data_IF_174290985665
#
_entry.id   IF_174290985665
#
_cell.length_a   1.000
_cell.length_b   1.000
_cell.length_c   1.000
_cell.angle_alpha   90.00
_cell.angle_beta   90.00
_cell.angle_gamma   90.00
#
_symmetry.space_group_name_H-M   'P 1'
#
loop_
_entity.id
_entity.type
_entity.pdbx_description
1 polymer ?
#
# COMPACT_ATOMS: atom_id res chain seq x y z
N UNK A 1 -58.39 32.13 -9.51
CA UNK A 1 -58.90 31.12 -10.64
C UNK A 1 -58.05 30.37 -10.85
N UNK A 2 -58.44 28.83 -10.06
CA UNK A 2 -57.81 27.57 -9.94
C UNK A 2 -58.42 27.09 -11.45
N UNK A 3 -57.37 26.43 -12.04
CA UNK A 3 -57.87 25.17 -13.01
C UNK A 3 -56.85 23.90 -12.26
N UNK A 4 -57.46 23.25 -11.15
CA UNK A 4 -58.13 22.12 -11.83
C UNK A 4 -57.44 20.74 -12.90
N UNK A 5 -56.69 19.64 -12.39
CA UNK A 5 -57.08 18.40 -12.40
C UNK A 5 -56.39 17.52 -13.56
N UNK A 6 -56.00 16.44 -13.61
CA UNK A 6 -56.47 15.24 -12.96
C UNK A 6 -55.58 14.01 -12.37
N UNK A 7 -56.18 13.58 -11.41
CA UNK A 7 -55.68 12.88 -10.55
C UNK A 7 -56.34 11.55 -11.19
N UNK A 8 -55.66 9.91 -10.61
CA UNK A 8 -56.13 8.60 -10.86
C UNK A 8 -55.56 7.91 -12.37
N UNK A 9 -55.03 6.86 -12.04
CA UNK A 9 -55.39 5.78 -11.83
C UNK A 9 -54.40 4.74 -11.37
N UNK A 10 -54.43 3.66 -9.95
CA UNK A 10 -54.06 2.60 -9.90
C UNK A 10 -52.71 1.76 -10.31
N UNK A 11 -51.98 1.89 -8.76
CA UNK A 11 -51.95 1.01 -7.97
C UNK A 11 -52.26 -0.90 -8.99
N UNK A 12 -50.69 -1.80 -8.84
CA UNK A 12 -50.65 -3.08 -8.60
C UNK A 12 -49.29 -3.67 -7.90
N UNK A 13 -49.20 -3.46 -6.75
CA UNK A 13 -47.98 -4.80 -5.56
C UNK A 13 -48.49 -5.86 -6.07
N UNK A 14 -47.23 -6.91 -6.72
CA UNK A 14 -47.09 -8.14 -6.41
C UNK A 14 -46.93 -8.27 -4.58
N UNK A 15 -48.06 -8.55 -3.51
CA UNK A 15 -47.40 -9.04 -2.49
C UNK A 15 -47.22 -10.59 -3.01
N UNK A 16 -45.80 -11.57 -2.76
CA UNK A 16 -46.21 -13.27 -2.18
C UNK A 16 -45.27 -13.28 -0.95
N UNK A 17 -46.80 -13.58 0.02
CA UNK A 17 -45.85 -13.90 1.04
C UNK A 17 -45.92 -15.79 1.04
N UNK A 18 -44.80 -16.14 1.87
CA UNK A 18 -44.66 -17.47 2.04
C UNK A 18 -44.13 -17.39 3.77
N UNK A 19 -45.35 -18.19 4.26
CA UNK A 19 -44.81 -18.20 5.59
C UNK A 19 -44.67 -19.81 5.84
N UNK A 20 -44.02 -20.72 6.65
CA UNK A 20 -43.70 -21.71 7.67
C UNK A 20 -42.60 -21.50 8.33
N UNK A 21 -42.55 -21.00 10.07
CA UNK A 21 -42.92 -21.57 10.99
C UNK A 21 -42.35 -22.98 11.04
N UNK A 22 -41.23 -23.23 11.75
CA UNK A 22 -40.41 -24.31 12.40
C UNK A 22 -39.89 -23.55 13.84
N UNK A 23 -40.83 -24.16 14.92
CA UNK A 23 -40.29 -24.30 16.56
C UNK A 23 -40.37 -25.62 17.07
N UNK A 24 -39.44 -26.17 17.17
CA UNK A 24 -38.80 -27.24 17.90
C UNK A 24 -38.57 -26.94 19.49
N UNK A 25 -39.45 -26.98 20.62
CA UNK A 25 -38.49 -27.05 21.70
C UNK A 25 -38.49 -28.81 22.23
N UNK A 26 -37.53 -28.71 23.61
CA UNK A 26 -37.45 -29.72 24.75
C UNK A 26 -36.48 -30.90 24.19
N UNK A 27 -35.67 -31.75 24.75
CA UNK A 27 -36.01 -31.22 26.18
C UNK A 27 -34.36 -31.60 27.19
N UNK A 28 -34.83 -31.21 28.43
CA UNK A 28 -33.29 -31.36 29.15
C UNK A 28 -33.17 -33.20 29.34
N UNK A 29 -31.71 -33.05 30.08
CA UNK A 29 -31.46 -33.82 31.26
C UNK A 29 -29.54 -33.65 31.40
N UNK A 30 -29.22 -33.83 32.39
CA UNK A 30 -28.82 -33.18 33.85
C UNK A 30 -27.44 -33.34 34.27
N UNK A 31 -27.50 -33.16 35.95
CA UNK A 31 -26.65 -33.19 36.95
C UNK A 31 -24.95 -33.63 36.41
N UNK A 32 -24.08 -32.82 37.17
CA UNK A 32 -23.39 -33.16 38.58
C UNK A 32 -22.33 -33.54 38.33
N UNK A 33 -21.01 -33.30 39.19
CA UNK A 33 -20.63 -32.36 40.40
C UNK A 33 -19.16 -32.10 40.47
N UNK A 34 -19.07 -30.65 40.75
CA UNK A 34 -17.97 -30.44 41.80
C UNK A 34 -16.65 -30.54 42.10
N UNK A 35 -16.04 -29.38 42.45
CA UNK A 35 -14.97 -28.90 43.24
C UNK A 35 -14.04 -27.80 42.92
N UNK A 36 -14.05 -26.77 44.03
CA UNK A 36 -13.25 -26.08 44.60
C UNK A 36 -11.89 -25.45 44.04
N UNK A 37 -12.09 -24.06 44.30
CA UNK A 37 -11.18 -22.92 44.13
C UNK A 37 -9.58 -23.70 44.84
N UNK A 38 -8.51 -22.56 44.39
CA UNK A 38 -8.34 -21.75 44.20
C UNK A 38 -6.94 -20.90 43.93
N UNK A 39 -7.04 -19.47 43.76
CA UNK A 39 -6.03 -18.55 43.96
C UNK A 39 -4.59 -18.96 43.17
N UNK A 40 -4.13 -18.31 42.52
CA UNK A 40 -2.51 -17.66 42.23
C UNK A 40 -2.66 -16.48 41.62
N UNK A 41 -2.24 -15.96 42.14
CA UNK A 41 -1.71 -13.86 41.59
C UNK A 41 -0.02 -14.52 41.80
N UNK A 42 0.57 -14.02 40.76
CA UNK A 42 1.87 -13.39 40.79
C UNK A 42 2.05 -12.43 40.88
N UNK A 43 2.07 -11.60 41.40
CA UNK A 43 2.41 -10.54 42.31
C UNK A 43 4.17 -10.48 41.56
N UNK A 44 4.58 -9.94 41.04
CA UNK A 44 5.79 -8.89 40.64
C UNK A 44 6.02 -8.12 41.45
N UNK A 45 6.85 -7.98 42.42
CA UNK A 45 7.38 -6.85 43.31
C UNK A 45 8.26 -6.51 42.32
N UNK A 46 9.22 -5.35 42.27
CA UNK A 46 9.74 -4.02 42.35
C UNK A 46 11.24 -5.24 42.60
N UNK A 47 12.33 -4.90 41.32
CA UNK A 47 13.61 -5.32 41.85
C UNK A 47 14.55 -4.06 41.85
N UNK A 48 15.32 -3.43 43.05
CA UNK A 48 15.77 -2.53 43.24
C UNK A 48 17.36 -2.38 42.72
N UNK A 49 17.62 -1.00 42.25
CA UNK A 49 18.77 -0.50 42.00
C UNK A 49 19.73 -1.56 42.51
N UNK A 50 20.99 -1.43 41.28
CA UNK A 50 22.54 -1.68 42.37
C UNK A 50 23.17 -0.83 40.69
N UNK A 51 23.84 -0.29 41.09
CA UNK A 51 25.06 0.17 40.17
C UNK A 51 26.12 -0.70 40.26
N UNK A 52 27.13 -0.95 39.58
CA UNK A 52 29.25 -0.02 40.37
C UNK A 52 29.27 1.01 39.17
N UNK A 53 29.81 1.86 40.11
CA UNK A 53 30.37 2.88 39.37
C UNK A 53 31.82 1.87 38.50
N UNK A 54 32.25 2.39 37.26
CA UNK A 54 33.43 1.62 36.70
C UNK A 54 34.33 3.32 36.40
N UNK A 55 35.94 3.04 37.14
CA UNK A 55 36.40 4.28 36.70
C UNK A 55 37.29 4.56 35.33
N UNK A 56 36.64 5.57 34.62
CA UNK A 56 38.03 5.49 33.96
C UNK A 56 38.48 7.21 34.21
N UNK A 57 40.02 7.10 34.83
CA UNK A 57 40.81 8.50 34.85
C UNK A 57 40.83 8.94 33.38
N UNK A 58 41.49 10.71 33.81
CA UNK A 58 41.98 11.47 32.71
C UNK A 58 43.31 10.94 31.83
N UNK A 59 43.15 12.15 30.59
CA UNK A 59 44.34 12.60 30.43
C UNK A 59 45.37 11.61 29.91
N UNK A 60 45.95 11.90 28.67
CA UNK A 60 45.95 13.54 27.98
C UNK A 60 47.27 13.15 26.55
N UNK A 61 46.78 13.78 25.22
CA UNK A 61 48.00 14.75 24.32
C UNK A 61 49.05 13.91 24.36
N UNK A 62 49.20 13.74 22.70
CA UNK A 62 50.18 14.02 21.61
C UNK A 62 50.17 14.02 20.79
N UNK A 63 49.87 14.54 19.14
CA UNK A 63 50.89 15.61 19.10
C UNK A 63 52.04 15.23 17.48
N UNK A 64 51.46 15.95 16.94
CA UNK A 64 52.30 16.39 15.34
C UNK A 64 51.39 17.21 14.16
N UNK A 65 51.03 17.92 13.99
CA UNK A 65 51.54 19.08 13.03
C UNK A 65 51.88 18.26 11.54
N UNK A 66 50.97 19.06 10.37
CA UNK A 66 51.29 19.37 9.76
C UNK A 66 52.67 18.89 8.49
N UNK A 67 52.98 18.84 7.30
CA UNK A 67 53.26 19.97 6.08
C UNK A 67 52.81 19.06 4.84
N UNK A 68 52.64 20.25 3.84
CA UNK A 68 52.47 20.40 2.78
C UNK A 68 53.64 20.72 1.85
N UNK A 69 54.16 20.33 0.59
CA UNK A 69 54.19 20.52 -0.39
C UNK A 69 53.95 19.44 -1.80
N UNK A 70 52.91 19.49 -2.88
CA UNK A 70 53.37 20.04 -4.04
C UNK A 70 54.55 19.72 -4.53
N UNK A 71 54.73 18.75 -6.13
CA UNK A 71 54.18 19.99 -7.38
C UNK A 71 54.72 18.67 -8.59
N UNK A 72 54.07 18.00 -9.16
CA UNK A 72 54.65 18.29 -11.32
C UNK A 72 53.34 18.03 -12.08
N UNK A 73 53.79 19.00 -12.71
CA UNK A 73 52.91 19.77 -13.94
C UNK A 73 53.14 18.59 -15.23
N UNK A 74 52.31 18.37 -15.92
CA UNK A 74 52.72 18.64 -17.21
C UNK A 74 51.70 18.61 -18.16
N UNK A 75 51.84 20.21 -18.61
CA UNK A 75 50.57 21.00 -19.48
C UNK A 75 51.78 20.85 -20.82
N UNK A 76 50.94 20.41 -22.01
CA UNK A 76 51.37 20.14 -23.48
C UNK A 76 49.85 20.34 -24.37
N UNK A 77 49.47 21.42 -24.43
CA UNK A 77 49.16 22.24 -25.69
C UNK A 77 48.00 21.91 -26.84
N UNK A 78 46.99 23.26 -26.97
CA UNK A 78 45.85 23.20 -27.14
C UNK A 78 46.09 23.81 -29.06
N UNK A 79 45.20 23.16 -29.31
CA UNK A 79 44.79 23.73 -31.07
C UNK A 79 43.42 23.42 -31.32
N UNK A 80 42.63 24.11 -32.36
CA UNK A 80 41.09 23.55 -32.32
C UNK A 80 40.81 23.65 -33.98
N UNK A 81 39.76 23.15 -34.16
CA UNK A 81 38.96 22.80 -34.90
C UNK A 81 38.64 22.40 -37.17
N UNK A 82 37.64 21.85 -37.17
CA UNK A 82 37.07 21.60 -38.39
C UNK A 82 36.17 20.42 -38.45
N UNK A 83 35.52 20.43 -39.29
CA UNK A 83 33.72 19.65 -39.88
C UNK A 83 33.73 18.33 -40.39
N UNK A 84 32.98 17.86 -40.43
CA UNK A 84 32.32 17.03 -41.61
C UNK A 84 31.52 15.89 -40.38
N UNK A 85 30.23 15.45 -39.99
CA UNK A 85 28.77 15.07 -41.02
C UNK A 85 29.19 13.97 -41.39
N UNK A 86 28.21 13.05 -40.82
CA UNK A 86 27.51 11.90 -41.40
C UNK A 86 27.50 10.45 -40.95
N UNK A 87 26.38 9.56 -40.84
CA UNK A 87 26.45 8.28 -40.92
C UNK A 87 25.99 6.97 -39.76
N UNK A 88 24.81 7.41 -39.31
CA UNK A 88 24.21 6.38 -38.94
C UNK A 88 24.50 4.98 -38.00
N UNK A 89 23.90 4.99 -36.67
CA UNK A 89 23.95 3.87 -36.05
C UNK A 89 22.41 3.83 -35.49
N UNK A 90 21.53 2.90 -35.78
CA UNK A 90 19.51 3.25 -35.39
C UNK A 90 19.62 3.37 -33.79
N UNK A 91 18.38 4.59 -33.78
CA UNK A 91 17.43 4.32 -32.38
C UNK A 91 16.82 3.70 -32.76
N UNK A 92 17.02 3.00 -31.19
CA UNK A 92 15.50 1.68 -31.16
C UNK A 92 14.58 2.86 -31.27
N UNK A 93 14.17 2.53 -31.92
CA UNK A 93 11.95 2.55 -31.79
C UNK A 93 11.85 3.46 -30.97
N UNK A 94 11.06 4.65 -31.46
CA UNK A 94 9.62 5.21 -31.33
C UNK A 94 8.96 3.93 -31.27
N UNK A 95 8.31 3.47 -30.09
CA UNK A 95 6.96 3.02 -30.50
C UNK A 95 5.84 4.46 -30.65
N UNK A 96 5.34 3.94 -31.56
CA UNK A 96 4.52 4.53 -31.92
C UNK A 96 2.87 3.88 -31.70
N UNK A 97 2.19 4.03 -30.42
CA UNK A 97 0.90 3.83 -30.22
C UNK A 97 -0.02 4.35 -29.45
N UNK A 98 -0.60 5.50 -30.67
CA UNK A 98 -1.67 6.81 -30.05
C UNK A 98 -0.16 7.70 -29.22
N UNK A 99 -0.49 8.65 -29.56
CA UNK A 99 -0.60 10.06 -29.15
C UNK A 99 -1.85 10.25 -28.49
N UNK A 100 -2.51 9.53 -27.45
CA UNK A 100 -3.25 10.15 -26.35
C UNK A 100 -2.89 10.64 -25.66
N UNK A 101 -3.01 12.15 -26.11
CA UNK A 101 -2.64 13.08 -25.07
C UNK A 101 -2.54 12.56 -23.57
N UNK A 102 -1.55 12.60 -22.50
CA UNK A 102 -1.65 12.13 -20.92
C UNK A 102 -2.35 12.89 -20.48
N UNK A 103 -3.15 12.17 -19.62
CA UNK A 103 -3.74 12.98 -18.20
C UNK A 103 -3.11 14.20 -17.77
N UNK A 104 -3.68 15.41 -17.78
CA UNK A 104 -3.18 16.47 -17.13
C UNK A 104 -3.35 16.65 -15.90
N UNK A 105 -3.35 15.62 -15.26
CA UNK A 105 -3.80 15.10 -13.76
C UNK A 105 -2.19 15.02 -12.46
N UNK A 106 -2.49 15.60 -11.56
CA UNK A 106 -0.93 15.32 -10.98
C UNK A 106 -1.52 14.19 -9.75
N UNK A 107 -0.56 13.80 -8.88
CA UNK A 107 -0.89 12.88 -7.89
C UNK A 107 -1.74 13.09 -7.08
N UNK A 108 -1.99 14.68 -6.37
CA UNK A 108 -2.84 15.06 -5.40
C UNK A 108 -4.24 15.10 -6.65
N UNK A 109 -4.53 15.35 -7.70
CA UNK A 109 -5.48 15.36 -8.14
C UNK A 109 -6.22 14.12 -9.06
N UNK A 110 -5.60 13.27 -9.12
CA UNK A 110 -5.45 11.54 -9.26
C UNK A 110 -6.25 10.70 -8.17
N UNK A 111 -5.26 10.90 -7.43
CA UNK A 111 -5.83 10.62 -5.31
C UNK A 111 -7.37 11.30 -5.26
N UNK A 112 -7.47 12.11 -5.45
CA UNK A 112 -8.55 13.03 -4.78
C UNK A 112 -10.02 12.40 -5.16
N UNK A 113 -9.75 12.10 -6.90
CA UNK A 113 -10.59 11.22 -8.04
C UNK A 113 -10.96 9.85 -7.70
N UNK A 114 -9.38 9.40 -7.19
CA UNK A 114 -10.06 7.93 -6.68
C UNK A 114 -10.45 7.42 -5.61
N UNK A 115 -9.87 8.25 -4.39
CA UNK A 115 -10.15 7.98 -2.95
C UNK A 115 -12.16 8.24 -2.90
N UNK A 116 -12.86 8.65 -3.90
CA UNK A 116 -14.43 8.97 -3.96
C UNK A 116 -14.76 7.59 -3.85
N UNK A 117 -13.86 7.12 -4.49
CA UNK A 117 -14.48 5.33 -5.58
C UNK A 117 -14.17 4.34 -4.68
N UNK A 118 -12.85 4.78 -3.24
CA UNK A 118 -12.49 3.65 -3.00
C UNK A 118 -13.58 3.38 -1.76
N UNK A 119 -13.75 2.60 -0.87
CA UNK A 119 -14.99 2.00 0.23
C UNK A 119 -14.08 2.20 1.08
N UNK A 120 -14.48 3.14 2.45
CA UNK A 120 -13.99 2.87 4.23
C UNK A 120 -13.51 1.87 4.29
N UNK A 121 -12.69 2.15 5.10
CA UNK A 121 -12.25 0.57 6.09
C UNK A 121 -13.32 0.28 6.81
N UNK A 122 -13.50 -0.95 6.68
CA UNK A 122 -14.87 -1.74 7.64
C UNK A 122 -14.27 -1.38 9.31
N UNK A 123 -15.30 -0.58 9.87
CA UNK A 123 -15.22 -0.78 11.67
C UNK A 123 -14.47 0.35 11.96
N UNK A 124 -13.47 1.16 10.98
CA UNK A 124 -12.99 2.15 11.47
C UNK A 124 -13.46 3.46 10.45
N UNK A 125 -13.70 4.43 11.14
CA UNK A 125 -13.51 5.83 10.42
C UNK A 125 -12.80 6.70 10.83
N UNK A 126 -11.71 6.31 10.20
CA UNK A 126 -11.03 7.18 9.42
C UNK A 126 -10.91 7.27 7.53
N UNK A 127 -10.34 8.26 7.38
CA UNK A 127 -9.70 8.57 5.71
C UNK A 127 -8.77 7.71 5.51
N UNK A 128 -8.95 7.21 4.39
CA UNK A 128 -7.10 7.19 3.22
C UNK A 128 -7.21 8.43 2.90
N UNK A 129 -5.54 8.55 3.44
CA UNK A 129 -4.25 9.40 3.16
C UNK A 129 -3.35 8.88 2.22
N UNK A 130 -2.58 9.35 1.02
CA UNK A 130 -1.61 9.16 0.27
C UNK A 130 -0.31 8.93 1.33
N UNK A 131 0.28 7.68 1.12
CA UNK A 131 1.48 7.21 1.77
C UNK A 131 2.67 7.55 1.16
N UNK A 132 2.29 6.63 -0.29
CA UNK A 132 3.64 7.00 -1.12
C UNK A 132 2.95 6.97 -2.85
N UNK A 133 3.69 7.23 -3.48
CA UNK A 133 3.30 8.11 -4.96
C UNK A 133 4.60 7.41 -5.95
N UNK A 134 3.93 6.46 -7.39
CA UNK A 134 4.53 6.65 -8.53
C UNK A 134 3.92 6.85 -9.52
N UNK A 135 2.70 7.49 -9.38
CA UNK A 135 1.50 8.43 -9.90
C UNK A 135 2.99 8.58 -11.65
N UNK A 136 2.56 8.62 -12.59
CA UNK A 136 2.21 8.67 -13.80
C UNK A 136 1.21 9.08 -14.95
N UNK A 137 1.03 10.06 -15.77
CA UNK A 137 -0.42 10.37 -16.39
C UNK A 137 0.13 9.46 -17.42
N UNK A 138 0.81 9.36 -18.26
CA UNK A 138 1.54 8.72 -19.21
C UNK A 138 2.30 7.56 -19.19
N UNK A 139 1.79 6.91 -18.12
CA UNK A 139 1.99 5.44 -18.27
C UNK A 139 1.53 4.68 -18.32
N UNK A 140 1.27 3.24 -18.84
CA UNK A 140 0.42 2.32 -18.76
C UNK A 140 0.37 1.82 -17.76
N UNK A 141 1.03 1.64 -16.87
CA UNK A 141 0.41 1.07 -15.26
C UNK A 141 1.46 2.28 -14.31
N UNK A 142 1.11 3.08 -13.47
CA UNK A 142 1.11 3.54 -11.81
C UNK A 142 0.45 3.58 -10.79
N UNK A 143 0.93 4.22 -9.73
CA UNK A 143 0.31 3.81 -8.34
C UNK A 143 0.16 5.15 -7.60
N UNK A 144 -0.71 4.92 -6.59
CA UNK A 144 -0.73 5.55 -5.40
C UNK A 144 -0.97 4.73 -4.28
N UNK A 145 0.22 4.35 -3.14
CA UNK A 145 -0.25 3.64 -2.24
C UNK A 145 -1.01 4.87 -0.74
N UNK A 146 -2.07 4.06 -0.13
CA UNK A 146 -2.97 5.12 0.62
C UNK A 146 -2.52 4.10 2.32
N UNK A 147 -2.96 4.92 3.35
CA UNK A 147 -2.94 4.25 4.24
C UNK A 147 -4.88 4.80 5.25
N UNK A 148 -4.36 4.56 5.88
CA UNK A 148 -5.54 5.39 7.06
C UNK A 148 -4.99 6.58 7.75
N UNK A 149 -5.39 7.75 8.14
CA UNK A 149 -5.29 8.59 8.92
C UNK A 149 -4.95 8.13 9.89
N UNK A 150 -3.65 8.42 11.02
CA UNK A 150 -3.07 7.90 12.22
C UNK A 150 -2.56 6.33 12.24
N UNK A 151 -2.43 6.18 10.62
CA UNK A 151 -1.48 4.95 10.47
C UNK A 151 -0.48 3.97 11.64
N UNK A 152 -0.77 3.19 11.98
CA UNK A 152 0.52 2.65 12.57
C UNK A 152 1.24 1.75 11.66
N UNK A 153 2.24 0.72 12.18
CA UNK A 153 3.27 0.01 11.09
C UNK A 153 2.31 -1.00 10.70
N UNK A 154 1.37 -1.46 11.35
CA UNK A 154 0.43 -2.59 11.11
C UNK A 154 -1.17 -2.35 10.39
N UNK A 155 -0.91 -0.82 10.24
CA UNK A 155 -1.86 -0.65 10.04
C UNK A 155 -2.43 -0.63 8.31
N UNK A 156 -3.92 -1.27 7.66
CA UNK A 156 -3.62 -1.04 6.08
C UNK A 156 -3.62 -0.51 5.28
N UNK A 157 -3.40 -0.96 4.13
CA UNK A 157 -2.78 -0.21 2.98
C UNK A 157 -3.34 -0.71 1.58
N UNK A 158 -4.31 0.26 0.89
CA UNK A 158 -4.37 0.16 -0.40
C UNK A 158 -3.28 0.50 -1.53
N UNK A 159 -3.62 -0.33 -2.78
CA UNK A 159 -2.59 0.35 -4.05
C UNK A 159 -3.56 0.62 -4.87
N UNK A 160 -3.71 2.06 -5.33
CA UNK A 160 -4.69 2.57 -6.56
C UNK A 160 -3.67 2.81 -7.20
N UNK A 161 -4.35 1.85 -8.70
CA UNK A 161 -3.86 1.52 -10.16
C UNK A 161 -4.38 2.10 -11.01
N UNK A 162 -3.64 2.92 -12.00
CA UNK A 162 -3.42 4.02 -12.85
C UNK A 162 -2.96 3.94 -13.88
N UNK A 163 -3.90 3.61 -15.05
CA UNK A 163 -3.56 3.56 -16.48
C UNK A 163 -3.91 5.33 -17.25
N UNK A 164 -2.77 5.53 -17.83
CA UNK A 164 -2.71 6.74 -18.61
C UNK A 164 -3.36 7.78 -17.88
N UNK A 165 -3.11 7.84 -16.65
CA UNK A 165 -3.80 8.98 -15.65
C UNK A 165 -5.09 8.54 -15.23
N UNK A 166 -6.06 7.52 -15.58
CA UNK A 166 -7.00 7.39 -15.37
C UNK A 166 -7.33 5.68 -14.27
N UNK A 167 -7.83 6.35 -13.36
CA UNK A 167 -8.31 5.16 -12.45
C UNK A 167 -9.00 3.84 -12.24
N UNK A 168 -8.26 2.50 -12.02
CA UNK A 168 -8.75 1.23 -12.55
C UNK A 168 -9.22 0.74 -11.54
N UNK A 169 -8.68 1.05 -9.95
CA UNK A 169 -9.20 0.67 -8.81
C UNK A 169 -8.00 0.24 -7.99
N UNK A 170 -8.15 -0.74 -7.04
CA UNK A 170 -7.39 -1.27 -6.17
C UNK A 170 -6.51 -2.27 -6.47
N UNK A 171 -5.27 -2.44 -6.13
CA UNK A 171 -4.55 -3.59 -6.78
C UNK A 171 -5.45 -5.01 -6.14
N UNK A 172 -5.83 -5.08 -5.02
CA UNK A 172 -6.66 -6.04 -4.11
C UNK A 172 -7.94 -5.60 -3.59
N UNK A 173 -9.11 -6.45 -3.68
CA UNK A 173 -10.39 -5.91 -3.20
C UNK A 173 -9.93 -5.61 -1.79
N UNK A 174 -9.42 -6.44 -0.68
CA UNK A 174 -9.41 -5.96 0.37
C UNK A 174 -7.76 -5.12 1.16
N UNK A 175 -7.68 -4.16 1.42
CA UNK A 175 -6.56 -3.62 2.36
C UNK A 175 -5.28 -4.36 2.85
N UNK A 176 -3.79 -4.78 3.01
CA UNK A 176 -3.51 -5.88 3.42
C UNK A 176 -2.35 -4.87 4.79
N UNK A 177 -2.39 -5.54 5.99
CA UNK A 177 -1.48 -4.96 7.06
C UNK A 177 -0.08 -4.29 6.60
N UNK A 178 0.38 -3.66 6.94
CA UNK A 178 1.82 -2.87 6.51
C UNK A 178 2.23 -2.71 5.61
N UNK A 179 3.21 -1.85 5.42
CA UNK A 179 3.42 -0.59 4.00
C UNK A 179 3.72 -1.97 3.21
N UNK A 180 3.12 -1.89 1.75
CA UNK A 180 3.74 -2.79 0.51
C UNK A 180 4.79 -2.19 0.10
N UNK A 181 5.93 -3.47 0.03
CA UNK A 181 6.84 -3.02 -1.12
C UNK A 181 6.51 -2.52 -3.02
N UNK A 182 6.26 -1.51 -3.51
CA UNK A 182 5.88 -1.43 -4.94
C UNK A 182 6.83 -1.24 -5.37
N UNK A 183 7.56 -2.11 -6.59
CA UNK A 183 8.25 -1.89 -7.65
C UNK A 183 8.05 -2.14 -8.92
N UNK A 184 8.65 -0.91 -9.74
CA UNK A 184 8.16 -0.95 -11.31
C UNK A 184 8.88 -2.36 -11.83
N UNK A 185 8.37 -3.29 -12.63
CA UNK A 185 8.81 -4.14 -13.44
C UNK A 185 8.88 -3.43 -15.01
N UNK A 186 8.26 -3.11 -15.60
CA UNK A 186 8.04 -2.32 -16.90
C UNK A 186 7.16 -0.85 -16.89
N UNK A 187 6.54 -0.95 -18.35
CA UNK A 187 5.66 0.63 -18.09
C UNK A 187 4.72 -0.25 -17.92
N UNK A 188 3.96 -0.88 -18.06
CA UNK A 188 2.53 -1.99 -17.72
C UNK A 188 2.74 -2.85 -16.50
N UNK A 189 3.35 -3.34 -15.95
CA UNK A 189 4.11 -4.19 -14.74
C UNK A 189 4.70 -3.96 -13.49
N UNK A 190 3.92 -4.00 -12.43
CA UNK A 190 4.58 -3.71 -11.08
C UNK A 190 4.74 -4.92 -10.20
N UNK A 191 5.24 -4.98 -9.76
CA UNK A 191 5.79 -6.17 -8.43
C UNK A 191 5.29 -5.71 -7.25
N UNK A 192 4.99 -6.58 -6.42
CA UNK A 192 4.50 -5.92 -5.05
C UNK A 192 4.77 -7.17 -4.15
N UNK A 193 5.38 -6.95 -2.99
CA UNK A 193 5.86 -7.72 -1.80
C UNK A 193 4.90 -7.34 -0.63
N UNK A 194 4.46 -7.73 -0.36
CA UNK A 194 3.06 -7.55 0.80
C UNK A 194 3.98 -8.33 2.45
N UNK A 195 3.76 -7.82 3.29
CA UNK A 195 3.93 -8.64 4.70
C UNK A 195 2.87 -9.10 5.48
N UNK A 196 2.95 -9.88 6.31
CA UNK A 196 1.93 -10.43 7.23
C UNK A 196 2.47 -11.41 8.51
N UNK A 197 1.61 -11.20 9.84
CA UNK A 197 2.20 -12.31 10.79
C UNK A 197 1.77 -13.29 10.49
N UNK A 198 2.68 -14.46 10.73
CA UNK A 198 2.21 -15.92 10.38
C UNK A 198 1.33 -16.47 11.80
N UNK A 199 0.55 -17.53 11.35
CA UNK A 199 0.35 -17.77 12.89
C UNK A 199 0.98 -18.46 14.11
N UNK A 200 0.85 -17.81 15.23
CA UNK A 200 1.55 -17.57 16.43
C UNK A 200 2.31 -16.16 16.50
N UNK A 201 2.11 -15.62 15.28
CA UNK A 201 3.54 -14.21 15.49
C UNK A 201 2.56 -13.28 15.69
N UNK A 202 2.84 -11.70 16.62
CA UNK A 202 2.48 -10.67 16.60
C UNK A 202 2.78 -9.88 15.75
N UNK A 203 1.94 -8.78 15.93
CA UNK A 203 2.36 -8.00 14.21
C UNK A 203 3.72 -7.03 14.46
N UNK A 204 4.37 -6.93 15.56
CA UNK A 204 5.88 -6.54 15.82
C UNK A 204 6.75 -7.80 15.25
N UNK A 205 6.62 -8.96 15.31
CA UNK A 205 7.51 -10.00 14.75
C UNK A 205 7.06 -11.06 13.05
N UNK A 206 6.28 -9.84 12.49
CA UNK A 206 5.33 -10.37 11.58
C UNK A 206 6.30 -10.51 10.43
N UNK A 207 6.52 -12.18 9.95
CA UNK A 207 7.52 -12.54 9.26
C UNK A 207 7.21 -12.87 7.77
N UNK A 208 5.89 -12.97 7.90
CA UNK A 208 5.38 -13.55 6.08
C UNK A 208 5.34 -12.70 5.59
N UNK A 209 5.84 -13.40 4.16
CA UNK A 209 5.70 -12.57 2.47
C UNK A 209 5.16 -13.07 1.86
N UNK A 210 4.61 -12.31 0.72
CA UNK A 210 3.88 -12.85 -0.52
C UNK A 210 4.56 -11.77 -1.43
N UNK A 211 4.24 -12.46 -2.75
CA UNK A 211 4.85 -11.27 -3.93
C UNK A 211 3.48 -11.72 -5.06
N UNK A 212 3.07 -10.51 -5.26
CA UNK A 212 2.19 -10.68 -6.05
C UNK A 212 3.03 -9.24 -7.67
N UNK A 213 1.88 -9.77 -8.82
CA UNK A 213 2.30 -9.09 -10.12
C UNK A 213 1.10 -8.55 -10.35
N UNK A 214 0.97 -6.71 -11.04
CA UNK A 214 -0.25 -6.66 -11.65
C UNK A 214 0.28 -6.32 -12.77
N UNK A 215 -0.39 -6.41 -14.17
CA UNK A 215 0.36 -6.09 -14.89
C UNK A 215 -1.08 -5.58 -15.86
N UNK A 216 -0.97 -4.72 -16.67
CA UNK A 216 -2.42 -4.22 -17.48
C UNK A 216 -2.20 -5.10 -18.95
N UNK A 217 -3.18 -5.62 -19.04
CA UNK A 217 -3.79 -6.09 -20.24
C UNK A 217 -4.19 -5.17 -21.25
N UNK A 218 -3.35 -4.90 -22.43
CA UNK A 218 -4.05 -4.17 -23.50
C UNK A 218 -5.50 -4.35 -24.24
N UNK A 219 -5.19 -5.98 -24.21
CA UNK A 219 -6.23 -6.63 -24.78
C UNK A 219 -7.66 -6.75 -23.94
N UNK A 220 -7.52 -6.50 -23.21
CA UNK A 220 -8.63 -6.97 -22.11
C UNK A 220 -8.85 -6.06 -21.57
N UNK A 221 -8.37 -4.91 -21.69
CA UNK A 221 -8.35 -3.15 -21.02
C UNK A 221 -8.70 -3.81 -19.59
N UNK A 222 -7.76 -4.11 -19.01
CA UNK A 222 -7.53 -4.32 -17.07
C UNK A 222 -6.10 -4.82 -16.85
N UNK A 223 -6.07 -4.77 -15.43
CA UNK A 223 -5.07 -5.46 -14.91
C UNK A 223 -5.36 -6.55 -14.39
N UNK A 224 -4.39 -7.24 -15.08
CA UNK A 224 -4.62 -8.71 -14.46
C UNK A 224 -2.97 -8.75 -13.29
N UNK A 225 -3.88 -9.65 -12.68
CA UNK A 225 -3.00 -10.46 -11.13
C UNK A 225 -2.15 -11.44 -11.82
N UNK A 226 -0.68 -11.48 -10.88
CA UNK A 226 -0.02 -12.76 -10.95
C UNK A 226 0.60 -13.12 -9.48
N UNK A 227 0.35 -14.34 -9.32
CA UNK A 227 1.31 -14.87 -7.80
C UNK A 227 0.18 -14.42 -6.61
N UNK A 228 0.62 -14.01 -5.36
CA UNK A 228 0.04 -14.65 -4.36
C UNK A 228 0.04 -13.23 -3.41
N UNK A 229 -1.46 -12.94 -2.60
CA UNK A 229 -1.48 -12.07 -1.56
C UNK A 229 -1.94 -12.76 -0.04
N UNK A 230 -1.93 -11.85 1.01
CA UNK A 230 -1.63 -12.16 2.43
C UNK A 230 -2.49 -13.42 2.26
N UNK A 231 -2.60 -14.51 3.26
CA UNK A 231 -3.36 -15.15 3.52
C UNK A 231 -4.70 -14.32 4.25
N UNK A 232 -6.21 -14.49 4.04
CA UNK A 232 -7.09 -13.88 4.97
C UNK A 232 -6.80 -14.62 6.35
N UNK A 233 -6.50 -13.30 7.21
CA UNK A 233 -6.60 -13.56 8.56
C UNK A 233 -7.88 -13.60 9.27
#
# INVERSE_FOLDING_TARGET
>A
MLNSLDRFLLQLRPAAAVASAGVLCLSLAACGSDSADPEDSPSFSAAKESAPEADQATSSADGNTEEKPARKTTTVVEAPPEKKQDESAPSRGQGNGGSSECSSDNDESAYKKAIAQVEPYPGLDRPWRPFDSNFDPCADLSWITVTLEGATASSPYHILLFHNGEYLGTATAKAYGFSPKVSRVDDSEIAVTYRWPKEGEGNAEASGTTQAGFRWDEGAQKVVMSGDVPPMQ
#
